data_IF_129956093147
#
_entry.id   IF_129956093147
#
_cell.length_a   1.000
_cell.length_b   1.000
_cell.length_c   1.000
_cell.angle_alpha   90.00
_cell.angle_beta   90.00
_cell.angle_gamma   90.00
#
_symmetry.space_group_name_H-M   'P 1'
#
loop_
_entity.id
_entity.type
_entity.pdbx_description
1 polymer ?
#
# COMPACT_ATOMS: atom_id res chain seq x y z
N UNK A 1 -9.82 -17.98 2.21
CA UNK A 1 -8.41 -17.05 2.40
C UNK A 1 -7.85 -16.42 1.57
N UNK A 2 -8.13 -15.61 1.07
CA UNK A 2 -7.31 -14.69 -0.19
C UNK A 2 -6.23 -13.74 0.83
N UNK A 3 -6.05 -13.62 2.18
CA UNK A 3 -5.18 -12.68 2.80
C UNK A 3 -4.19 -13.38 3.05
N UNK A 4 -2.96 -14.05 2.58
CA UNK A 4 -1.87 -14.53 3.09
C UNK A 4 -0.89 -13.15 3.73
N UNK A 5 -1.75 -13.13 5.27
CA UNK A 5 -0.64 -12.05 6.29
C UNK A 5 0.14 -12.18 6.41
N UNK A 6 1.19 -11.45 5.60
CA UNK A 6 2.54 -11.30 6.10
C UNK A 6 3.89 -11.17 4.93
N UNK A 7 3.22 -11.30 3.70
CA UNK A 7 4.38 -11.24 2.61
C UNK A 7 4.40 -9.65 2.40
N UNK A 8 5.70 -8.88 2.34
CA UNK A 8 5.78 -7.20 2.36
C UNK A 8 5.10 -6.33 3.09
N UNK A 9 4.37 -6.65 3.91
CA UNK A 9 3.73 -5.62 4.98
C UNK A 9 4.72 -5.53 5.96
N UNK A 10 5.02 -6.23 6.35
CA UNK A 10 7.00 -5.77 7.57
C UNK A 10 7.81 -5.05 6.87
N UNK A 11 8.31 -5.91 5.83
CA UNK A 11 8.86 -4.64 4.83
C UNK A 11 8.36 -3.66 4.92
N UNK A 12 7.55 -3.63 3.92
CA UNK A 12 6.55 -1.89 3.87
C UNK A 12 6.86 -1.01 4.79
N UNK A 13 6.17 -1.90 5.89
CA UNK A 13 5.90 -1.33 7.33
C UNK A 13 6.69 -0.05 7.59
N UNK A 14 8.30 -0.93 7.64
CA UNK A 14 9.67 -0.75 8.22
C UNK A 14 9.63 0.70 7.42
N UNK A 15 9.90 0.13 5.97
CA UNK A 15 9.98 1.65 5.43
C UNK A 15 9.46 3.12 5.52
N UNK A 16 8.42 2.54 5.55
CA UNK A 16 7.02 3.89 6.36
C UNK A 16 7.60 4.17 7.62
N UNK A 17 8.43 3.70 8.34
CA UNK A 17 8.60 3.98 9.78
C UNK A 17 9.85 4.94 9.52
N UNK A 18 10.98 4.38 8.65
CA UNK A 18 11.79 5.09 8.41
C UNK A 18 11.64 6.40 7.83
N UNK A 19 11.22 6.57 6.92
CA UNK A 19 10.93 7.88 5.92
C UNK A 19 9.77 8.38 6.90
N UNK A 20 8.92 8.39 8.06
CA UNK A 20 7.96 8.68 9.07
C UNK A 20 9.00 9.72 10.59
N UNK A 21 10.27 9.20 10.21
CA UNK A 21 11.57 10.16 11.62
C UNK A 21 11.18 11.91 10.52
N UNK A 22 11.25 11.84 9.55
CA UNK A 22 11.80 12.99 8.88
C UNK A 22 10.65 13.72 8.48
N UNK A 23 9.69 12.43 7.88
CA UNK A 23 8.38 13.53 7.52
C UNK A 23 7.06 12.76 7.60
N UNK A 24 5.96 13.75 6.93
CA UNK A 24 4.47 13.07 7.24
C UNK A 24 4.25 11.86 6.34
N UNK A 25 3.75 10.79 7.00
CA UNK A 25 3.66 9.97 5.73
C UNK A 25 1.98 9.58 5.45
N UNK A 26 1.24 9.45 4.26
CA UNK A 26 -0.16 8.99 3.84
C UNK A 26 0.23 7.79 3.30
N UNK A 27 -0.41 6.49 3.60
CA UNK A 27 -0.82 4.92 3.05
C UNK A 27 -1.89 5.15 2.74
N UNK A 28 -1.64 4.56 1.67
CA UNK A 28 -3.26 4.02 1.02
C UNK A 28 -3.23 2.73 1.12
N UNK A 29 -4.13 2.13 1.81
CA UNK A 29 -4.32 0.56 1.35
C UNK A 29 -5.66 0.13 0.77
N UNK A 30 -5.47 -0.97 0.54
CA UNK A 30 -6.64 -1.70 -1.16
C UNK A 30 -7.31 -2.06 0.33
N UNK A 31 -8.57 -1.78 0.60
CA UNK A 31 -10.12 -2.56 1.09
C UNK A 31 -10.28 -1.58 2.23
N UNK A 32 -11.79 -1.64 2.97
CA UNK A 32 -11.91 -0.87 4.16
C UNK A 32 -11.92 -1.70 5.60
N UNK A 33 -12.00 -1.20 6.50
CA UNK A 33 -11.38 -1.98 8.05
C UNK A 33 -11.57 -3.33 7.99
N UNK A 34 -10.84 -3.97 8.58
CA UNK A 34 -10.65 -5.55 8.71
C UNK A 34 -10.41 -5.94 7.61
N UNK A 35 -9.04 -5.95 6.88
CA UNK A 35 -8.78 -6.50 6.00
C UNK A 35 -6.58 -5.87 5.84
N UNK A 36 -6.23 -5.53 4.68
CA UNK A 36 -4.82 -5.18 4.73
C UNK A 36 -4.67 -3.84 5.60
N UNK A 37 -5.15 -2.50 5.98
CA UNK A 37 -5.04 -1.79 6.33
C UNK A 37 -4.55 -2.07 8.58
N UNK A 38 -5.45 -3.59 8.58
CA UNK A 38 -4.66 -3.98 10.16
C UNK A 38 -3.92 -4.16 9.82
N UNK A 39 -3.61 -5.33 8.84
CA UNK A 39 -2.32 -6.13 8.81
C UNK A 39 -1.28 -5.06 9.00
N UNK A 40 -0.73 -3.65 8.54
CA UNK A 40 -0.31 -2.32 8.40
C UNK A 40 -0.13 -1.77 9.81
N UNK A 41 -1.78 -1.52 10.52
CA UNK A 41 -1.45 -0.83 11.74
C UNK A 41 -1.33 -1.01 12.57
N UNK A 42 -1.05 -2.75 12.89
CA UNK A 42 -0.28 -3.56 13.92
C UNK A 42 0.49 -3.16 14.10
N UNK A 43 1.55 -2.58 12.81
CA UNK A 43 2.70 -1.77 12.63
C UNK A 43 3.41 -0.53 12.94
N UNK A 44 2.22 0.04 12.40
CA UNK A 44 2.63 1.27 12.55
C UNK A 44 1.23 2.13 13.20
N UNK A 45 0.34 1.64 14.28
CA UNK A 45 -0.14 2.25 15.06
C UNK A 45 0.49 3.67 15.83
N UNK A 46 1.50 3.03 16.28
CA UNK A 46 2.00 3.78 17.24
C UNK A 46 3.39 5.13 16.84
N UNK A 47 3.43 4.63 15.65
CA UNK A 47 4.61 6.01 14.79
C UNK A 47 4.03 6.93 14.42
N UNK A 48 4.02 7.72 15.16
CA UNK A 48 3.77 9.52 14.76
C UNK A 48 4.57 9.56 13.34
N UNK A 49 3.84 10.54 12.91
CA UNK A 49 3.69 11.28 11.23
C UNK A 49 3.33 9.80 10.46
N UNK A 50 2.37 9.05 10.46
CA UNK A 50 1.97 7.87 9.51
C UNK A 50 0.04 8.19 9.61
N UNK A 51 -0.02 8.52 8.65
CA UNK A 51 -1.77 8.00 8.66
C UNK A 51 -1.89 7.32 7.38
N UNK A 52 -2.85 6.18 7.91
CA UNK A 52 -3.11 4.94 7.15
C UNK A 52 -4.96 5.24 6.56
N UNK A 53 -4.70 5.14 5.26
CA UNK A 53 -6.61 5.33 4.74
C UNK A 53 -6.59 4.18 3.72
N UNK A 54 -7.94 3.67 3.83
CA UNK A 54 -8.37 2.43 3.19
C UNK A 54 -8.76 3.81 1.76
N UNK A 55 -8.67 2.73 0.71
CA UNK A 55 -8.91 2.87 -1.02
C UNK A 55 -9.57 1.83 -1.52
N UNK A 56 -10.46 2.39 -2.81
CA UNK A 56 -11.00 1.39 -3.44
C UNK A 56 -10.74 0.42 -4.24
N UNK A 57 -11.04 -0.80 -4.38
CA UNK A 57 -10.58 -2.18 -5.07
C UNK A 57 -11.62 -2.48 -5.90
N UNK A 58 -11.04 -2.69 -7.31
CA UNK A 58 -9.47 -2.84 -7.74
C UNK A 58 -9.38 -1.19 -7.77
N UNK A 59 -8.20 -0.73 -7.72
CA UNK A 59 -7.53 0.99 -7.75
C UNK A 59 -7.13 1.35 -9.18
N UNK A 60 -8.45 1.23 -10.02
CA UNK A 60 -8.36 2.12 -11.48
C UNK A 60 -7.85 3.36 -11.60
N UNK A 61 -7.51 4.40 -10.86
CA UNK A 61 -6.77 5.76 -10.51
C UNK A 61 -6.24 6.02 -9.37
N UNK A 62 -5.73 6.14 -9.44
CA UNK A 62 -4.96 6.95 -8.13
C UNK A 62 -5.98 8.16 -7.33
N UNK A 63 -6.98 7.64 -6.17
CA UNK A 63 -7.81 8.23 -5.02
C UNK A 63 -7.30 9.81 -5.10
N UNK A 64 -8.28 10.43 -5.29
CA UNK A 64 -7.85 12.35 -5.27
C UNK A 64 -7.30 12.33 -3.80
N UNK A 65 -7.82 11.67 -2.76
CA UNK A 65 -7.11 11.77 -1.05
C UNK A 65 -5.74 11.61 -1.38
N UNK A 66 -5.33 10.70 -1.81
CA UNK A 66 -3.57 10.36 -2.14
C UNK A 66 -2.97 11.71 -2.91
N UNK A 67 -3.70 12.18 -3.77
CA UNK A 67 -3.34 13.31 -4.60
C UNK A 67 -3.16 14.67 -3.69
N UNK A 68 -4.43 14.69 -2.94
CA UNK A 68 -4.62 16.34 -2.27
C UNK A 68 -3.51 15.69 -0.88
N UNK A 69 -3.20 14.91 -0.57
CA UNK A 69 -2.18 14.09 0.27
C UNK A 69 -0.50 14.75 0.49
N UNK A 70 -0.29 14.73 -0.74
CA UNK A 70 0.99 14.65 -1.26
C UNK A 70 1.81 16.22 -1.03
N UNK A 71 0.32 17.24 -1.02
CA UNK A 71 0.88 18.79 -0.54
C UNK A 71 1.77 18.88 0.51
N UNK A 72 1.12 17.90 1.54
CA UNK A 72 1.70 17.93 3.16
C UNK A 72 2.50 16.94 3.79
N UNK A 73 2.94 15.20 3.01
CA UNK A 73 2.93 13.87 2.91
C UNK A 73 3.54 13.58 1.87
N UNK A 74 4.43 12.69 2.05
CA UNK A 74 5.19 11.63 0.91
C UNK A 74 3.82 10.52 1.58
N UNK A 75 3.37 10.18 -0.19
CA UNK A 75 2.18 9.31 0.02
C UNK A 75 2.44 8.18 -0.58
N UNK A 76 2.34 6.85 -0.14
CA UNK A 76 2.21 5.93 -0.84
C UNK A 76 1.13 4.96 -0.99
N UNK A 77 1.39 3.91 -1.33
CA UNK A 77 0.22 3.24 -1.66
C UNK A 77 0.53 1.53 -1.47
N UNK A 78 0.06 0.74 -1.07
CA UNK A 78 0.21 -0.84 -0.63
C UNK A 78 -1.18 -1.73 -1.44
N UNK A 79 -0.83 -1.97 -2.59
CA UNK A 79 -1.87 -2.52 -3.24
C UNK A 79 -1.68 -3.91 -4.03
N UNK A 80 -2.24 -5.02 -4.13
CA UNK A 80 -2.41 -5.85 -5.12
C UNK A 80 -2.47 -5.67 -6.72
N UNK A 81 -1.13 -6.57 -7.19
CA UNK A 81 -1.08 -6.15 -8.45
C UNK A 81 -2.21 -6.76 -9.28
N UNK A 82 -2.82 -8.00 -9.03
CA UNK A 82 -4.30 -7.92 -9.60
C UNK A 82 -5.15 -7.54 -9.73
N UNK A 83 -5.27 -6.47 -8.68
CA UNK A 83 -6.11 -5.37 -8.63
C UNK A 83 -5.71 -4.26 -8.68
N UNK A 84 -4.77 -3.60 -9.20
CA UNK A 84 -4.49 -2.28 -9.29
C UNK A 84 -4.17 -2.17 -11.15
N UNK A 85 -5.08 -1.66 -11.71
CA UNK A 85 -5.10 -0.97 -12.78
C UNK A 85 -4.91 0.05 -13.46
N UNK A 86 -3.43 1.07 -12.69
CA UNK A 86 -3.37 2.10 -12.92
C UNK A 86 -2.40 2.59 -14.01
N UNK A 87 -2.70 2.90 -15.17
CA UNK A 87 -2.11 2.95 -15.93
C UNK A 87 -0.46 3.42 -15.56
N UNK A 88 0.65 3.17 -15.72
CA UNK A 88 1.86 3.64 -15.85
C UNK A 88 2.11 4.99 -16.95
N UNK A 89 1.80 6.23 -16.59
CA UNK A 89 1.75 7.68 -16.77
C UNK A 89 2.51 8.15 -16.12
N UNK A 90 3.94 7.38 -15.25
CA UNK A 90 4.74 8.09 -14.37
C UNK A 90 4.02 8.76 -13.07
N UNK A 91 2.65 8.90 -12.50
CA UNK A 91 1.55 9.19 -11.72
C UNK A 91 2.55 8.62 -10.42
N UNK A 92 2.96 6.99 -10.52
CA UNK A 92 3.53 6.73 -9.08
C UNK A 92 5.29 5.90 -9.88
N UNK A 93 5.92 5.43 -8.55
CA UNK A 93 7.00 4.37 -8.94
C UNK A 93 6.53 3.15 -8.13
N UNK A 94 6.88 2.08 -8.25
CA UNK A 94 7.21 0.69 -7.51
C UNK A 94 8.71 0.97 -6.90
N UNK A 95 8.12 0.84 -5.93
CA UNK A 95 9.65 0.77 -4.64
C UNK A 95 9.86 -1.03 -4.19
N UNK A 96 9.11 -1.48 -4.59
CA UNK A 96 9.35 -3.15 -4.05
C UNK A 96 7.51 -3.65 -4.21
N UNK A 97 8.33 -5.16 -4.48
CA UNK A 97 7.08 -6.18 -5.46
C UNK A 97 7.45 -7.16 -4.27
N UNK A 98 6.36 -7.72 -4.10
CA UNK A 98 6.52 -9.15 -2.57
C UNK A 98 6.15 -10.12 -3.40
N UNK A 99 6.45 -11.24 -3.78
CA UNK A 99 5.78 -12.23 -4.60
C UNK A 99 4.89 -12.83 -3.22
N UNK A 100 3.44 -12.92 -3.19
CA UNK A 100 2.66 -14.28 -2.41
C UNK A 100 2.91 -15.08 -3.53
N UNK A 101 2.94 -16.48 -2.06
CA UNK A 101 2.31 -17.73 -2.31
C UNK A 101 1.61 -18.19 -3.36
N UNK A 102 1.63 -19.03 -4.73
CA UNK A 102 0.72 -19.51 -5.24
C UNK A 102 -0.61 -19.45 -4.29
N UNK A 103 -2.07 -19.63 -4.94
CA UNK A 103 -2.99 -19.49 -4.30
C UNK A 103 -3.42 -20.59 -4.68
N UNK A 104 -3.30 -21.86 -3.62
CA UNK A 104 -3.66 -23.15 -4.11
C UNK A 104 -4.53 -23.46 -4.61
N UNK A 105 -5.97 -23.06 -4.33
CA UNK A 105 -7.14 -23.07 -5.26
C UNK A 105 -7.33 -22.68 -6.56
N UNK A 106 -6.47 -21.84 -6.88
CA UNK A 106 -6.63 -21.00 -8.12
C UNK A 106 -5.61 -21.09 -9.17
N UNK A 107 -4.57 -21.25 -8.90
CA UNK A 107 -3.15 -21.57 -9.74
C UNK A 107 -2.39 -20.05 -9.91
N UNK A 108 -3.19 -19.28 -9.14
CA UNK A 108 -2.47 -17.74 -9.29
C UNK A 108 -1.78 -17.23 -8.54
N UNK A 109 -0.52 -16.38 -9.18
CA UNK A 109 0.60 -15.92 -8.81
C UNK A 109 -0.01 -14.55 -8.54
N UNK A 110 -0.33 -14.01 -7.62
CA UNK A 110 -0.24 -12.28 -7.31
C UNK A 110 1.06 -11.91 -6.72
N UNK A 111 0.91 -10.36 -6.47
CA UNK A 111 2.25 -9.89 -5.63
C UNK A 111 2.17 -8.58 -5.15
N UNK A 112 2.01 -8.26 -4.05
CA UNK A 112 1.99 -6.77 -3.11
C UNK A 112 3.18 -5.76 -3.43
N UNK A 113 2.31 -4.60 -4.16
CA UNK A 113 3.06 -3.64 -4.89
C UNK A 113 3.17 -2.95 -3.70
N UNK A 114 4.37 -2.48 -3.47
CA UNK A 114 4.54 -1.10 -2.21
C UNK A 114 4.82 -0.09 -3.71
N UNK A 115 4.37 1.24 -3.64
CA UNK A 115 4.46 2.28 -4.74
C UNK A 115 4.37 3.84 -4.26
N UNK A 116 5.06 4.30 -4.47
CA UNK A 116 5.15 5.51 -4.27
C UNK A 116 4.41 6.91 -5.28
N UNK A 117 3.76 7.32 -4.61
CA UNK A 117 2.80 8.24 -5.50
C UNK A 117 3.48 9.89 -6.12
N UNK A 118 3.68 10.11 -7.04
CA UNK A 118 4.58 11.14 -8.13
C UNK A 118 3.96 11.77 -8.22
N UNK A 119 2.58 12.01 -8.58
CA UNK A 119 1.77 13.06 -9.25
C UNK A 119 0.31 13.00 -8.79
#
# INVERSE_FOLDING_TARGET
EQWTAGYGIKESAQHLKEAAINEKILVGTEGYFGTLPDGLLIYLEKVPNITVVGVDFPVKAIPEKLKEGKKDNRVFLIANDSRFEVPDNGSYRIIQKFPKPENPGTGKKENLLFLEILK
#
